data_IF_045676714563
#
_entry.id   IF_045676714563
#
_cell.length_a   1.000
_cell.length_b   1.000
_cell.length_c   1.000
_cell.angle_alpha   90.00
_cell.angle_beta   90.00
_cell.angle_gamma   90.00
#
_symmetry.space_group_name_H-M   'P 1'
#
loop_
_entity.id
_entity.type
_entity.pdbx_description
1 polymer ?
#
# COMPACT_ATOMS: atom_id res chain seq x y z
N UNK A 1 5.92 -31.10 8.66
CA UNK A 1 6.13 -30.02 7.65
C UNK A 1 5.67 -29.42 8.16
N UNK A 2 5.81 -27.70 8.08
CA UNK A 2 5.85 -26.86 8.36
C UNK A 2 4.87 -25.64 7.27
N UNK A 3 3.42 -25.68 7.25
CA UNK A 3 2.71 -25.09 6.48
C UNK A 3 1.95 -24.09 6.74
N UNK A 4 1.90 -23.03 5.72
CA UNK A 4 1.25 -21.63 6.07
C UNK A 4 0.14 -21.56 5.03
N UNK A 5 -1.18 -21.54 5.49
CA UNK A 5 -2.37 -21.24 4.64
C UNK A 5 -2.94 -19.96 4.30
N UNK A 6 -3.23 -19.55 3.72
CA UNK A 6 -3.60 -18.42 3.16
C UNK A 6 -4.72 -18.03 2.10
N UNK A 7 -5.68 -17.65 2.39
CA UNK A 7 -7.12 -17.29 1.82
C UNK A 7 -6.77 -16.33 1.43
N UNK A 8 -6.84 -16.88 -0.40
CA UNK A 8 -6.82 -15.32 -1.35
C UNK A 8 -8.34 -14.38 -1.31
N UNK A 9 -7.99 -12.89 -1.41
CA UNK A 9 -8.81 -12.33 -1.73
C UNK A 9 -7.92 -10.81 -2.11
N UNK A 10 -8.79 -9.63 -2.63
CA UNK A 10 -8.85 -8.65 -2.97
C UNK A 10 -7.78 -8.00 -1.96
N UNK A 11 -7.78 -8.16 -0.75
CA UNK A 11 -6.73 -7.42 0.11
C UNK A 11 -5.37 -8.77 0.34
N UNK A 12 -4.40 -8.15 -0.14
CA UNK A 12 -3.24 -9.49 -0.41
C UNK A 12 -2.38 -8.70 1.09
N UNK A 13 -2.48 -7.59 1.81
CA UNK A 13 -1.72 -7.04 2.73
C UNK A 13 -2.09 -8.12 4.27
N UNK A 14 -3.20 -8.32 4.68
CA UNK A 14 -3.38 -8.83 5.98
C UNK A 14 -2.38 -10.63 5.89
N UNK A 15 -2.16 -11.49 4.46
CA UNK A 15 -1.70 -12.59 4.50
C UNK A 15 -0.45 -12.19 4.02
N UNK A 16 0.32 -11.46 3.56
CA UNK A 16 1.78 -10.26 3.66
C UNK A 16 2.13 -10.44 5.02
N UNK A 17 1.24 -9.85 5.72
CA UNK A 17 1.86 -9.14 7.29
C UNK A 17 2.19 -10.60 8.04
N UNK A 18 0.93 -11.33 7.62
CA UNK A 18 0.73 -12.59 8.61
C UNK A 18 2.45 -13.52 8.60
N UNK A 19 2.74 -13.57 6.98
CA UNK A 19 3.80 -14.26 7.00
C UNK A 19 5.30 -13.25 7.41
N UNK A 20 5.18 -12.57 7.11
CA UNK A 20 6.22 -11.66 7.42
C UNK A 20 6.29 -11.59 9.35
N UNK A 21 5.29 -11.36 9.82
CA UNK A 21 5.38 -11.78 11.58
C UNK A 21 5.70 -13.22 11.92
N UNK A 22 5.02 -14.28 10.62
CA UNK A 22 5.86 -15.88 11.40
C UNK A 22 7.50 -15.38 10.86
N UNK A 23 7.84 -15.03 10.00
CA UNK A 23 8.94 -15.00 9.53
C UNK A 23 10.23 -14.36 11.03
N UNK A 24 9.52 -12.77 11.58
CA UNK A 24 10.29 -12.31 12.26
C UNK A 24 10.46 -13.42 13.40
N UNK A 25 9.52 -14.41 13.60
CA UNK A 25 9.30 -14.76 15.13
C UNK A 25 10.13 -16.65 14.80
N UNK A 26 11.74 -16.51 13.80
CA UNK A 26 11.71 -17.55 13.14
C UNK A 26 11.35 -18.86 13.48
N UNK A 27 9.81 -18.66 12.58
CA UNK A 27 8.56 -19.80 12.74
C UNK A 27 9.29 -20.65 11.64
N UNK A 28 9.95 -22.16 11.46
CA UNK A 28 10.52 -22.66 10.27
C UNK A 28 9.78 -22.90 9.32
N UNK A 29 9.16 -21.87 8.34
CA UNK A 29 8.48 -22.21 7.22
C UNK A 29 9.11 -23.45 5.84
N UNK A 30 8.00 -23.80 5.69
CA UNK A 30 8.69 -25.10 4.52
C UNK A 30 7.58 -25.11 3.18
N UNK A 31 6.89 -24.74 3.34
CA UNK A 31 5.72 -24.69 2.25
C UNK A 31 4.29 -23.60 2.52
N UNK A 32 3.83 -23.59 1.34
CA UNK A 32 2.76 -22.43 1.31
C UNK A 32 1.55 -23.05 0.83
N UNK A 33 0.76 -22.80 1.55
CA UNK A 33 -0.95 -23.29 0.55
C UNK A 33 -1.76 -21.75 0.44
N UNK A 34 -2.25 -21.55 -0.91
CA UNK A 34 -2.69 -20.59 -1.74
C UNK A 34 -4.04 -20.90 -1.54
N UNK A 35 -5.15 -20.73 -1.19
CA UNK A 35 -6.84 -21.32 -1.31
C UNK A 35 -7.29 -20.07 -1.57
N UNK A 36 -7.79 -20.02 -2.65
CA UNK A 36 -8.44 -19.74 -3.97
C UNK A 36 -9.95 -20.19 -4.21
N UNK A 37 -10.69 -19.09 -4.99
CA UNK A 37 -11.76 -19.31 -5.72
C UNK A 37 -11.36 -19.08 -7.08
N UNK A 38 -12.72 -19.24 -8.25
CA UNK A 38 -12.71 -18.58 -9.22
C UNK A 38 -12.23 -17.16 -9.74
N UNK A 39 -13.28 -16.17 -8.67
CA UNK A 39 -12.75 -14.89 -8.64
C UNK A 39 -11.16 -14.50 -8.13
N UNK A 40 -10.73 -15.33 -7.51
CA UNK A 40 -9.19 -15.17 -7.28
C UNK A 40 -7.92 -15.25 -8.30
N UNK A 41 -9.06 -16.67 -8.85
CA UNK A 41 -7.78 -16.98 -10.21
C UNK A 41 -8.06 -16.39 -11.24
N UNK A 42 -9.64 -15.79 -11.82
CA UNK A 42 -9.57 -14.37 -12.94
C UNK A 42 -8.87 -13.62 -12.80
N UNK A 43 -8.68 -13.08 -11.24
CA UNK A 43 -7.71 -11.68 -11.23
C UNK A 43 -6.19 -11.86 -11.01
N UNK A 44 -6.08 -13.47 -10.83
CA UNK A 44 -4.73 -13.89 -10.90
C UNK A 44 -4.22 -13.27 -8.98
N UNK A 45 -4.83 -13.48 -8.10
CA UNK A 45 -4.17 -13.04 -6.87
C UNK A 45 -3.09 -13.90 -6.16
N UNK A 46 -3.27 -15.01 -6.59
CA UNK A 46 -2.31 -15.65 -6.41
C UNK A 46 -0.49 -15.69 -6.56
N UNK A 47 -0.42 -14.56 -7.66
CA UNK A 47 0.84 -14.08 -8.53
C UNK A 47 1.05 -13.08 -7.47
N UNK A 48 0.12 -12.26 -7.44
CA UNK A 48 0.75 -11.07 -6.81
C UNK A 48 1.51 -11.53 -5.29
N UNK A 49 0.94 -12.64 -4.52
CA UNK A 49 1.25 -13.04 -3.17
C UNK A 49 2.41 -13.59 -3.49
N UNK A 50 2.63 -14.08 -4.19
CA UNK A 50 3.62 -15.00 -4.36
C UNK A 50 5.18 -13.75 -4.92
N UNK A 51 4.46 -13.13 -5.46
CA UNK A 51 5.48 -11.96 -6.00
C UNK A 51 6.17 -10.85 -4.76
N UNK A 52 5.21 -10.81 -3.84
CA UNK A 52 5.56 -10.00 -2.81
C UNK A 52 5.98 -10.61 -1.57
N UNK A 53 5.97 -12.44 -1.73
CA UNK A 53 6.89 -13.20 -0.51
C UNK A 53 8.34 -13.21 -1.09
N UNK A 54 7.94 -13.24 -2.68
CA UNK A 54 9.64 -13.90 -3.14
C UNK A 54 9.31 -15.31 -3.29
N UNK A 55 8.43 -15.87 -3.11
CA UNK A 55 7.77 -17.31 -3.30
C UNK A 55 8.84 -17.99 -4.66
N UNK A 56 9.39 -19.03 -4.45
CA UNK A 56 9.43 -19.51 -5.72
C UNK A 56 9.12 -20.73 -6.06
N UNK A 57 8.69 -21.51 -7.51
CA UNK A 57 8.30 -22.73 -7.72
C UNK A 57 8.78 -24.00 -6.70
N UNK A 58 7.13 -24.82 -6.38
CA UNK A 58 7.54 -25.51 -5.49
C UNK A 58 7.36 -25.55 -3.79
N UNK A 59 7.58 -24.35 -3.68
CA UNK A 59 7.29 -23.75 -2.21
C UNK A 59 6.05 -23.23 -1.76
N UNK A 60 5.08 -23.69 -2.39
CA UNK A 60 3.75 -23.18 -2.75
C UNK A 60 2.67 -24.19 -3.42
N UNK A 61 1.35 -24.30 -3.26
CA UNK A 61 0.30 -25.13 -3.76
C UNK A 61 -0.72 -24.05 -4.14
N UNK A 62 -1.33 -24.28 -4.83
CA UNK A 62 -2.86 -23.25 -4.88
C UNK A 62 -3.92 -24.32 -4.96
N UNK A 63 -4.72 -24.17 -3.98
CA UNK A 63 -5.92 -24.78 -3.93
C UNK A 63 -7.46 -23.99 -4.21
N UNK A 64 -7.89 -24.83 -5.13
CA UNK A 64 -9.23 -24.08 -5.43
C UNK A 64 -10.25 -24.73 -4.86
N UNK A 65 -10.97 -23.46 -4.24
CA UNK A 65 -12.38 -24.02 -3.43
C UNK A 65 -13.80 -22.95 -3.89
N UNK A 66 -14.79 -24.04 -3.76
CA UNK A 66 -16.56 -22.94 -4.24
C UNK A 66 -16.56 -21.80 -3.16
N UNK A 67 -16.51 -20.33 -3.37
CA UNK A 67 -16.03 -18.85 -2.41
C UNK A 67 -17.90 -18.83 -1.68
N UNK A 68 -18.51 -19.37 -2.37
CA UNK A 68 -20.39 -19.32 -2.19
C UNK A 68 -21.14 -20.30 -1.21
N UNK A 69 -20.73 -21.11 -1.38
CA UNK A 69 -20.86 -22.35 -1.10
C UNK A 69 -20.35 -23.47 -0.06
N UNK A 70 -20.34 -23.37 1.72
CA UNK A 70 -19.58 -23.48 2.58
C UNK A 70 -19.57 -25.03 2.48
N UNK A 71 -20.84 -26.08 1.66
CA UNK A 71 -20.93 -27.33 2.17
C UNK A 71 -19.64 -27.78 0.60
N UNK A 72 -19.99 -27.37 -0.43
CA UNK A 72 -19.04 -27.39 -1.36
C UNK A 72 -17.77 -26.98 -1.10
N UNK A 73 -17.21 -26.33 -0.97
CA UNK A 73 -15.92 -25.63 0.06
C UNK A 73 -15.51 -26.82 0.83
N UNK A 74 -16.36 -27.35 1.79
CA UNK A 74 -15.91 -28.19 2.52
C UNK A 74 -14.96 -29.11 2.10
N UNK A 75 -16.54 -29.96 1.13
CA UNK A 75 -15.87 -31.19 0.22
C UNK A 75 -14.83 -31.24 -0.53
N UNK A 76 -14.25 -29.50 -1.37
CA UNK A 76 -12.79 -29.32 -2.19
C UNK A 76 -11.81 -29.64 -1.12
N UNK A 77 -12.27 -28.92 0.20
CA UNK A 77 -11.09 -28.79 1.29
C UNK A 77 -10.89 -30.41 1.63
N UNK A 78 -11.58 -31.19 1.97
CA UNK A 78 -11.66 -32.54 2.35
C UNK A 78 -11.04 -33.59 1.42
N UNK A 79 -11.15 -33.48 0.26
CA UNK A 79 -10.30 -33.77 -1.04
C UNK A 79 -8.94 -33.76 -0.76
N UNK A 80 -8.60 -32.52 -0.66
CA UNK A 80 -7.01 -31.71 -1.02
C UNK A 80 -6.34 -32.33 0.25
N UNK A 81 -7.02 -32.15 1.51
CA UNK A 81 -6.62 -33.00 2.71
C UNK A 81 -6.25 -34.74 2.84
N UNK A 82 -7.05 -35.19 1.82
CA UNK A 82 -7.02 -36.59 1.99
C UNK A 82 -5.98 -37.12 1.19
N UNK A 83 -5.56 -36.39 0.36
CA UNK A 83 -3.92 -36.29 -0.51
C UNK A 83 -2.61 -36.04 0.52
N UNK A 84 -2.53 -35.60 2.01
CA UNK A 84 -1.86 -34.84 2.40
C UNK A 84 -1.66 -35.96 3.45
N UNK A 85 -2.34 -37.36 3.58
CA UNK A 85 -1.94 -38.09 4.67
C UNK A 85 -1.05 -38.63 4.26
N UNK A 86 0.37 -37.78 5.19
CA UNK A 86 1.55 -38.64 5.06
C UNK A 86 2.21 -38.93 6.33
N UNK A 87 3.11 -39.81 6.81
CA UNK A 87 3.04 -40.23 8.28
C UNK A 87 3.70 -39.43 9.03
N UNK A 88 4.26 -37.94 8.36
CA UNK A 88 5.13 -37.05 9.22
C UNK A 88 4.52 -36.20 10.07
N UNK A 89 5.17 -35.54 11.22
CA UNK A 89 4.38 -34.46 12.05
C UNK A 89 4.41 -33.43 10.94
N UNK A 90 2.69 -32.24 10.56
CA UNK A 90 2.75 -31.63 10.35
C UNK A 90 1.81 -30.22 11.07
N UNK A 91 2.47 -29.15 10.72
CA UNK A 91 1.77 -28.11 11.65
C UNK A 91 1.16 -27.26 10.93
N UNK A 92 0.13 -26.77 10.73
CA UNK A 92 -0.57 -25.57 10.12
C UNK A 92 -0.63 -24.24 10.50
N UNK A 93 -0.40 -23.69 10.32
CA UNK A 93 -0.94 -22.09 10.64
C UNK A 93 -1.79 -21.54 9.14
N UNK A 94 -3.02 -21.59 9.44
CA UNK A 94 -4.06 -20.76 9.20
C UNK A 94 -4.63 -19.61 9.51
N UNK A 95 -4.13 -19.39 8.31
CA UNK A 95 -4.77 -17.60 8.59
C UNK A 95 -6.60 -17.00 7.62
N UNK A 96 -7.40 -16.66 8.64
CA UNK A 96 -8.70 -16.37 8.62
C UNK A 96 -8.94 -15.26 7.63
N UNK A 97 -7.74 -14.38 7.81
CA UNK A 97 -8.62 -13.05 7.05
C UNK A 97 -8.82 -12.70 5.74
N UNK A 98 -8.14 -13.57 5.15
CA UNK A 98 -8.51 -12.98 3.61
C UNK A 98 -9.94 -14.50 3.02
N UNK A 99 -9.84 -14.47 2.24
CA UNK A 99 -11.50 -15.14 1.41
C UNK A 99 -12.68 -14.40 1.46
N UNK A 100 -12.97 -15.20 1.47
CA UNK A 100 -14.91 -14.53 1.49
C UNK A 100 -15.34 -15.34 3.08
N UNK A 101 -15.81 -14.83 4.18
CA UNK A 101 -16.41 -15.54 4.92
C UNK A 101 -17.05 -17.03 5.12
N UNK A 102 -17.52 -17.55 4.00
CA UNK A 102 -18.02 -18.95 3.50
C UNK A 102 -16.28 -19.69 3.72
N UNK A 103 -15.85 -19.35 3.04
CA UNK A 103 -14.10 -19.51 2.53
C UNK A 103 -13.40 -19.57 3.95
N UNK A 104 -13.64 -18.94 4.71
CA UNK A 104 -12.77 -18.88 6.16
C UNK A 104 -13.61 -19.92 7.27
N UNK A 105 -14.72 -19.59 7.07
CA UNK A 105 -15.64 -21.03 7.75
C UNK A 105 -15.38 -22.27 7.39
N UNK A 106 -15.15 -22.37 6.44
CA UNK A 106 -15.11 -23.83 5.49
C UNK A 106 -13.60 -24.24 5.70
N UNK A 107 -12.77 -23.84 5.70
CA UNK A 107 -10.85 -23.76 6.15
C UNK A 107 -10.82 -24.00 7.23
N UNK A 108 -11.52 -22.91 8.33
CA UNK A 108 -11.40 -23.25 9.63
C UNK A 108 -11.83 -25.06 10.47
N UNK A 109 -13.65 -24.78 10.03
CA UNK A 109 -13.92 -26.29 10.09
C UNK A 109 -13.28 -27.36 9.49
N UNK A 110 -12.59 -27.55 8.16
CA UNK A 110 -12.21 -28.38 7.56
C UNK A 110 -10.60 -28.97 8.43
N UNK A 111 -9.93 -28.09 8.44
CA UNK A 111 -8.35 -28.20 9.00
C UNK A 111 -8.67 -28.63 10.67
N UNK A 112 -9.23 -27.93 11.56
CA UNK A 112 -9.92 -28.35 12.68
C UNK A 112 -10.29 -29.83 12.78
N UNK A 113 -11.11 -30.09 11.96
CA UNK A 113 -11.61 -31.89 11.77
C UNK A 113 -10.13 -32.54 11.86
N UNK A 114 -9.48 -32.01 10.33
CA UNK A 114 -8.33 -32.71 10.04
C UNK A 114 -6.70 -32.99 11.23
N UNK A 115 -7.07 -32.15 12.29
CA UNK A 115 -6.01 -32.03 13.12
C UNK A 115 -6.56 -32.90 14.33
N UNK A 116 -7.81 -32.75 14.37
CA UNK A 116 -8.63 -33.73 15.66
C UNK A 116 -8.29 -35.05 15.00
N UNK A 117 -8.62 -35.87 14.01
CA UNK A 117 -8.74 -37.08 13.62
C UNK A 117 -6.75 -37.66 13.28
N UNK A 118 -6.32 -36.87 13.02
CA UNK A 118 -4.91 -37.13 12.62
C UNK A 118 -3.71 -36.64 13.48
N UNK A 119 -3.21 -37.52 14.28
CA UNK A 119 -2.80 -37.49 15.63
C UNK A 119 -1.43 -36.68 15.05
N UNK A 120 -0.51 -36.76 14.07
CA UNK A 120 0.92 -36.33 13.62
C UNK A 120 0.08 -34.59 13.04
N UNK A 121 -0.51 -33.88 13.23
CA UNK A 121 -1.52 -32.74 12.85
C UNK A 121 -1.31 -32.00 14.03
N UNK A 122 -1.29 -30.66 13.70
CA UNK A 122 -0.81 -29.64 14.56
C UNK A 122 -1.94 -28.57 13.87
N UNK A 123 -2.82 -27.37 14.14
CA UNK A 123 -3.44 -26.47 13.82
C UNK A 123 -3.17 -25.46 14.27
N UNK A 124 -2.79 -24.03 14.23
CA UNK A 124 -2.85 -22.86 14.58
C UNK A 124 -3.71 -22.09 14.07
N UNK A 125 -4.70 -21.34 13.92
CA UNK A 125 -5.90 -20.72 13.46
C UNK A 125 -5.28 -18.77 13.81
N UNK A 126 -5.80 -18.21 12.87
CA UNK A 126 -5.02 -17.01 12.87
C UNK A 126 -5.76 -15.86 11.98
N UNK A 127 -6.21 -14.83 12.95
CA UNK A 127 -7.00 -13.42 12.43
C UNK A 127 -6.67 -12.09 12.59
N UNK A 128 -6.20 -11.16 11.74
CA UNK A 128 -5.70 -10.46 11.57
C UNK A 128 -7.16 -9.62 11.09
N UNK A 129 -7.40 -8.35 12.09
CA UNK A 129 -8.11 -7.43 11.74
C UNK A 129 -7.15 -6.32 11.17
N UNK A 130 -8.48 -5.75 10.17
CA UNK A 130 -8.41 -4.20 8.95
C UNK A 130 -7.75 -3.36 9.96
N UNK A 131 -6.81 -3.13 9.61
CA UNK A 131 -5.43 -2.05 10.61
C UNK A 131 -4.70 -2.46 11.22
N UNK A 132 -4.47 -4.11 11.24
CA UNK A 132 -3.12 -4.91 11.51
C UNK A 132 -2.87 -4.20 12.93
N UNK A 133 -3.10 -4.30 14.04
CA UNK A 133 -2.37 -3.72 15.45
C UNK A 133 -2.68 -5.24 16.14
N UNK A 134 -2.98 -5.92 15.93
CA UNK A 134 -3.40 -7.11 16.47
C UNK A 134 -3.22 -8.17 15.45
N UNK A 135 -2.94 -9.55 16.46
CA UNK A 135 -2.95 -10.44 15.79
C UNK A 135 -3.79 -11.38 16.83
N UNK A 136 -5.29 -12.20 16.35
CA UNK A 136 -5.70 -12.81 17.32
C UNK A 136 -5.51 -14.32 17.27
N UNK A 137 -4.71 -15.49 17.66
CA UNK A 137 -5.35 -16.56 17.73
C UNK A 137 -6.14 -17.25 17.93
N UNK A 138 -7.04 -17.74 17.38
CA UNK A 138 -8.31 -18.36 17.18
C UNK A 138 -8.43 -19.95 18.00
N UNK A 139 -7.32 -20.74 17.68
CA UNK A 139 -7.33 -22.11 17.74
C UNK A 139 -5.61 -22.42 18.02
N UNK A 140 -5.56 -23.47 18.72
CA UNK A 140 -6.21 -24.17 19.99
C UNK A 140 -7.17 -23.18 20.70
N UNK A 141 -6.55 -22.17 21.23
CA UNK A 141 -6.50 -21.18 22.57
C UNK A 141 -7.15 -20.08 22.05
N UNK A 142 -8.30 -19.28 21.96
CA UNK A 142 -8.55 -17.60 22.02
C UNK A 142 -7.49 -16.93 22.80
N UNK A 143 -6.05 -16.39 22.01
CA UNK A 143 -5.61 -15.21 22.22
C UNK A 143 -5.18 -14.00 22.17
N UNK A 144 -5.03 -12.96 22.20
CA UNK A 144 -4.91 -11.75 21.43
C UNK A 144 -3.14 -11.15 21.84
N UNK A 145 -2.48 -11.20 20.69
CA UNK A 145 -1.15 -10.26 20.61
C UNK A 145 -1.07 -9.18 19.86
N UNK A 146 -0.78 -7.78 20.76
CA UNK A 146 -0.30 -6.29 19.57
C UNK A 146 0.72 -7.24 19.03
N UNK A 147 0.61 -6.69 18.18
CA UNK A 147 2.10 -7.15 16.86
C UNK A 147 2.74 -5.39 16.83
N UNK A 148 4.39 -5.56 16.39
CA UNK A 148 5.01 -4.69 16.36
C UNK A 148 4.53 -3.99 15.18
N UNK A 149 5.10 -3.23 14.53
CA UNK A 149 4.58 -2.72 13.48
C UNK A 149 6.40 -3.60 12.21
N UNK A 150 5.46 -3.58 11.06
CA UNK A 150 6.55 -4.20 9.94
C UNK A 150 6.85 -3.10 9.09
N UNK A 151 7.94 -3.40 9.04
CA UNK A 151 8.88 -2.89 8.16
C UNK A 151 8.82 -3.63 6.88
N UNK A 152 7.68 -3.03 6.08
CA UNK A 152 7.05 -3.07 4.22
C UNK A 152 7.93 -1.87 3.51
N UNK A 153 8.12 -2.72 2.62
CA UNK A 153 9.36 -1.99 1.72
C UNK A 153 8.20 -1.89 0.48
N UNK A 154 8.38 -0.86 -0.58
CA UNK A 154 7.44 -0.28 -1.74
C UNK A 154 7.49 -1.72 -2.89
N UNK A 155 8.70 -2.42 -2.90
CA UNK A 155 8.25 -3.46 -3.75
C UNK A 155 7.32 -4.76 -3.24
N UNK A 156 7.33 -4.39 -2.03
CA UNK A 156 6.68 -5.67 -1.03
C UNK A 156 5.20 -5.19 -1.38
N UNK A 157 4.65 -4.21 -0.84
CA UNK A 157 3.49 -3.83 -1.01
C UNK A 157 2.50 -3.59 -2.36
N UNK A 158 3.64 -2.94 -3.44
CA UNK A 158 3.19 -3.02 -4.47
C UNK A 158 2.86 -4.21 -4.95
N UNK A 159 4.30 -5.15 -4.91
CA UNK A 159 3.71 -6.67 -5.69
C UNK A 159 2.66 -7.18 -4.74
N UNK A 160 1.88 -7.08 -3.99
CA UNK A 160 1.26 -7.70 -2.63
C UNK A 160 -0.27 -7.00 -3.85
N UNK A 161 -0.06 -6.14 -4.42
CA UNK A 161 -1.12 -5.08 -5.43
C UNK A 161 -1.77 -5.16 -6.61
N UNK A 162 -0.31 -6.65 -7.16
CA UNK A 162 -0.20 -6.39 -8.46
C UNK A 162 0.47 -5.64 -9.01
N UNK A 163 1.73 -5.26 -9.21
CA UNK A 163 2.24 -3.83 -9.85
C UNK A 163 3.56 -4.46 -9.43
N UNK A 164 4.58 -4.08 -10.70
CA UNK A 164 5.63 -3.97 -10.74
C UNK A 164 6.17 -2.70 -10.91
N UNK A 165 7.52 -2.44 -9.61
CA UNK A 165 7.34 -1.23 -9.47
C UNK A 165 9.04 -0.44 -10.03
N UNK A 166 9.17 0.50 -10.83
CA UNK A 166 11.13 1.13 -11.26
C UNK A 166 10.51 2.44 -9.98
N UNK A 167 11.46 2.74 -9.21
CA UNK A 167 11.73 4.11 -8.68
C UNK A 167 12.88 5.34 -9.17
N UNK A 168 12.20 6.01 -9.09
CA UNK A 168 13.86 7.02 -9.71
C UNK A 168 14.28 7.52 -8.65
N UNK A 169 15.90 7.38 -9.16
CA UNK A 169 16.46 8.26 -7.88
C UNK A 169 16.45 9.72 -7.94
N UNK A 170 16.40 10.50 -7.04
CA UNK A 170 16.03 11.52 -6.32
C UNK A 170 17.19 12.58 -7.11
N UNK A 171 16.69 13.57 -7.83
CA UNK A 171 17.42 14.25 -9.18
C UNK A 171 18.84 15.58 -8.34
N UNK A 172 18.30 15.70 -6.82
CA UNK A 172 18.97 17.05 -6.13
C UNK A 172 19.03 16.34 -4.88
N UNK A 173 20.64 17.09 -4.80
CA UNK A 173 20.84 16.45 -3.28
C UNK A 173 20.35 17.64 -2.25
N UNK A 174 20.66 16.89 -0.72
CA UNK A 174 19.59 17.45 0.12
C UNK A 174 20.22 18.54 0.43
N UNK A 175 21.15 19.27 0.06
CA UNK A 175 21.59 20.93 0.35
C UNK A 175 20.79 21.44 -1.21
N UNK A 176 21.00 21.28 -2.18
CA UNK A 176 20.64 21.55 -3.52
C UNK A 176 18.84 22.11 -3.06
N UNK A 177 18.24 21.01 -1.93
CA UNK A 177 16.63 21.10 -1.95
C UNK A 177 16.75 22.34 -0.81
N UNK A 178 17.58 22.37 0.06
CA UNK A 178 17.81 23.33 0.81
C UNK A 178 17.49 24.99 0.69
N UNK A 179 18.93 24.92 -0.24
CA UNK A 179 18.64 26.04 -1.25
C UNK A 179 17.86 26.31 -1.77
N UNK A 180 16.91 25.87 -2.68
CA UNK A 180 15.90 25.82 -3.56
C UNK A 180 14.61 26.35 -2.24
N UNK A 181 14.66 25.55 -1.76
CA UNK A 181 13.11 25.98 -0.52
C UNK A 181 13.36 27.48 0.39
N UNK A 182 14.98 27.60 0.35
CA UNK A 182 14.84 29.35 1.27
C UNK A 182 14.81 30.32 -0.02
N UNK A 183 15.07 29.98 -1.81
CA UNK A 183 14.83 30.85 -2.20
C UNK A 183 13.26 30.79 -2.49
N UNK A 184 12.68 29.32 -2.71
CA UNK A 184 10.94 29.54 -2.56
C UNK A 184 10.27 30.48 -1.36
N UNK A 185 10.56 29.90 -0.39
CA UNK A 185 10.13 30.68 0.60
C UNK A 185 10.12 32.64 0.61
N UNK A 186 11.41 32.80 0.33
CA UNK A 186 12.17 34.30 0.13
C UNK A 186 11.14 35.04 -1.27
N UNK A 187 10.54 34.54 -2.23
CA UNK A 187 10.11 34.44 -3.15
C UNK A 187 8.88 34.41 -3.52
N UNK A 188 8.11 34.51 -1.79
CA UNK A 188 6.79 34.30 -1.64
C UNK A 188 6.34 32.92 -2.72
N UNK A 189 6.73 31.75 -2.94
CA UNK A 189 5.86 30.25 -3.53
C UNK A 189 5.89 30.75 -4.82
N UNK A 190 6.92 31.78 -5.54
CA UNK A 190 7.14 31.86 -6.72
C UNK A 190 7.98 30.78 -7.53
N UNK A 191 8.09 30.07 -8.06
CA UNK A 191 8.65 28.77 -8.93
C UNK A 191 9.92 29.44 -9.85
N UNK A 192 9.50 30.80 -10.23
CA UNK A 192 11.06 30.98 -11.44
C UNK A 192 12.31 30.96 -10.89
N UNK A 193 12.64 31.22 -10.08
CA UNK A 193 14.10 31.24 -9.38
C UNK A 193 14.32 29.39 -9.04
N UNK A 194 13.00 29.20 -8.41
CA UNK A 194 13.30 27.77 -7.91
C UNK A 194 13.62 26.76 -9.61
N UNK A 195 13.14 27.29 -10.39
CA UNK A 195 12.97 25.85 -11.49
C UNK A 195 14.42 26.48 -12.06
N UNK A 196 14.76 27.70 -12.37
CA UNK A 196 16.15 28.18 -12.75
C UNK A 196 17.75 27.32 -11.43
N UNK A 197 17.57 27.05 -10.61
CA UNK A 197 18.00 26.60 -9.50
C UNK A 197 18.23 25.45 -9.61
N UNK A 198 16.95 24.82 -9.73
CA UNK A 198 17.23 23.28 -9.72
C UNK A 198 16.93 22.79 -11.01
N UNK A 199 17.32 23.64 -12.52
CA UNK A 199 17.94 23.08 -13.24
C UNK A 199 17.30 21.36 -13.73
N UNK A 200 15.80 21.23 -13.52
CA UNK A 200 15.42 19.93 -13.98
C UNK A 200 14.56 19.80 -14.84
N UNK A 201 14.66 18.62 -15.61
CA UNK A 201 13.83 17.91 -16.79
C UNK A 201 11.77 18.99 -17.10
N UNK A 202 11.60 18.99 -16.01
CA UNK A 202 10.16 19.41 -16.08
C UNK A 202 10.04 20.79 -14.97
N UNK A 203 9.85 22.04 -14.72
CA UNK A 203 9.16 22.79 -13.89
C UNK A 203 8.93 22.50 -12.85
N UNK A 204 8.08 21.56 -12.52
CA UNK A 204 7.54 20.86 -11.77
C UNK A 204 8.15 20.33 -10.67
N UNK A 205 9.39 19.27 -10.94
CA UNK A 205 9.51 18.31 -10.88
C UNK A 205 10.80 18.93 -9.21
N UNK A 206 11.07 20.09 -9.13
CA UNK A 206 11.74 20.64 -8.01
C UNK A 206 10.74 20.50 -6.83
N UNK A 207 9.41 20.20 -7.05
CA UNK A 207 8.61 20.65 -6.03
C UNK A 207 8.83 19.22 -5.41
N UNK A 208 8.53 18.12 -5.85
CA UNK A 208 8.70 16.69 -5.82
C UNK A 208 9.89 16.15 -5.11
N UNK A 209 10.57 17.02 -5.88
CA UNK A 209 12.03 16.64 -4.61
C UNK A 209 12.42 17.10 -3.10
N UNK A 210 11.57 18.64 -3.08
CA UNK A 210 11.53 19.13 -2.13
C UNK A 210 10.68 18.44 -0.96
N UNK A 211 9.31 17.91 -1.12
CA UNK A 211 8.59 17.34 -0.52
C UNK A 211 9.46 15.58 -0.13
N UNK A 212 9.69 14.97 -0.93
CA UNK A 212 10.66 13.62 -1.13
C UNK A 212 11.73 13.89 -0.15
N UNK A 213 12.37 14.95 0.14
CA UNK A 213 13.44 15.27 1.05
C UNK A 213 13.09 15.43 2.89
N UNK A 214 11.90 16.45 2.85
CA UNK A 214 11.31 16.75 3.97
C UNK A 214 10.56 15.58 4.33
N UNK A 215 10.03 14.56 3.96
CA UNK A 215 9.59 13.43 4.16
C UNK A 215 10.47 12.08 4.87
N UNK A 216 11.30 12.04 3.97
CA UNK A 216 12.67 10.88 3.86
C UNK A 216 12.96 11.37 5.04
N UNK A 217 13.60 12.81 5.33
CA UNK A 217 14.09 12.84 6.63
C UNK A 217 13.41 12.89 7.68
N UNK A 218 12.60 13.44 7.74
CA UNK A 218 11.41 13.60 8.73
C UNK A 218 11.41 12.28 9.13
N UNK A 219 11.00 11.59 9.11
CA UNK A 219 10.69 9.83 9.01
C UNK A 219 11.49 9.01 8.84
N UNK A 220 13.04 9.24 8.67
CA UNK A 220 14.39 8.67 8.32
C UNK A 220 13.99 7.36 7.66
N UNK A 221 12.86 7.75 6.57
CA UNK A 221 13.01 6.34 5.84
C UNK A 221 13.47 6.15 5.10
N UNK A 222 13.93 4.55 5.58
CA UNK A 222 15.03 3.85 3.88
C UNK A 222 14.33 4.12 3.05
N UNK A 223 15.69 3.77 1.57
CA UNK A 223 15.28 3.81 0.41
C UNK A 223 13.96 3.22 -0.72
N UNK A 224 13.78 1.77 0.42
CA UNK A 224 12.97 1.10 0.38
C UNK A 224 11.71 1.10 0.37
N UNK A 225 11.55 2.68 1.09
CA UNK A 225 10.17 2.57 2.07
C UNK A 225 9.85 4.13 1.50
N UNK A 226 10.26 4.73 0.42
CA UNK A 226 10.25 6.02 -0.12
C UNK A 226 10.51 5.76 -2.10
N UNK A 227 9.81 6.75 -2.45
CA UNK A 227 10.21 6.66 -3.74
C UNK A 227 9.76 8.18 -4.23
N UNK A 228 10.52 9.19 -5.00
CA UNK A 228 10.47 10.12 -5.71
C UNK A 228 9.46 9.40 -7.32
N UNK A 229 8.67 10.14 -7.97
CA UNK A 229 8.35 9.76 -9.83
C UNK A 229 8.40 7.95 -9.47
N UNK A 230 7.80 8.01 -8.91
CA UNK A 230 7.04 6.12 -8.88
C UNK A 230 6.71 6.23 -9.83
N UNK A 231 7.14 4.93 -10.90
CA UNK A 231 6.30 4.78 -12.47
C UNK A 231 6.08 2.81 -11.64
N UNK A 232 5.05 2.61 -12.14
CA UNK A 232 4.26 1.17 -11.53
C UNK A 232 3.85 0.91 -12.88
N UNK A 233 3.56 -0.67 -12.86
CA UNK A 233 2.72 -1.22 -13.80
C UNK A 233 2.46 -2.61 -13.48
N UNK A 234 1.41 -3.02 -14.22
CA UNK A 234 0.70 -4.34 -13.70
C UNK A 234 1.63 -5.64 -14.06
N UNK A 235 1.81 -6.63 -12.84
CA UNK A 235 2.44 -7.65 -13.04
C UNK A 235 2.13 -8.97 -14.09
N UNK A 236 1.01 -8.85 -14.44
CA UNK A 236 0.59 -9.73 -15.65
C UNK A 236 0.41 -8.92 -17.44
N UNK A 237 1.40 -8.38 -17.08
CA UNK A 237 1.21 -6.93 -18.70
C UNK A 237 0.25 -6.85 -18.95
N UNK A 238 -1.10 -7.14 -18.23
CA UNK A 238 -1.94 -6.93 -18.87
C UNK A 238 -2.62 -4.87 -18.92
N UNK A 239 -2.52 -4.07 -19.37
CA UNK A 239 -3.06 -2.46 -19.73
C UNK A 239 -4.53 -2.64 -19.20
N UNK A 240 -4.43 -2.11 -17.69
CA UNK A 240 -5.76 -1.91 -17.09
C UNK A 240 -6.17 -0.31 -17.09
N UNK A 241 -6.92 0.12 -18.62
CA UNK A 241 -7.21 1.49 -19.30
C UNK A 241 -6.29 2.11 -19.51
N UNK A 242 -6.10 3.38 -19.52
CA UNK A 242 -5.19 3.99 -19.69
C UNK A 242 -3.44 4.36 -18.96
N UNK A 243 -2.92 2.88 -18.71
CA UNK A 243 -1.79 2.49 -17.67
C UNK A 243 -0.73 2.73 -18.57
N UNK A 244 -0.58 3.37 -19.86
CA UNK A 244 0.89 3.53 -20.50
C UNK A 244 1.63 4.65 -19.35
N UNK A 245 2.20 4.74 -18.55
CA UNK A 245 3.00 5.16 -17.65
C UNK A 245 2.31 5.54 -16.41
N UNK A 246 1.62 4.60 -15.24
CA UNK A 246 1.23 5.47 -14.01
C UNK A 246 2.49 6.06 -13.44
N UNK A 247 3.19 7.49 -12.93
CA UNK A 247 3.52 7.68 -12.19
C UNK A 247 3.66 8.15 -11.13
N UNK A 248 3.98 7.97 -9.86
CA UNK A 248 3.32 8.52 -8.44
C UNK A 248 4.17 9.58 -8.07
N UNK A 249 4.32 10.90 -7.87
CA UNK A 249 5.24 12.01 -8.05
C UNK A 249 6.03 11.69 -6.43
N UNK A 250 5.39 11.41 -5.09
CA UNK A 250 6.10 11.07 -3.88
C UNK A 250 4.95 9.78 -3.62
N UNK A 251 5.49 8.45 -2.97
CA UNK A 251 4.92 7.08 -2.14
C UNK A 251 5.65 6.91 -1.16
N UNK A 252 5.44 7.24 0.38
CA UNK A 252 6.14 6.20 1.32
C UNK A 252 5.03 5.50 1.72
N UNK A 253 5.99 4.51 2.68
CA UNK A 253 5.43 3.45 3.66
C UNK A 253 5.68 4.18 4.85
N UNK A 254 4.40 4.31 6.01
CA UNK A 254 4.67 4.52 7.25
C UNK A 254 3.63 4.03 8.18
N UNK A 255 4.11 3.37 9.67
CA UNK A 255 3.45 2.53 10.22
C UNK A 255 2.15 1.43 9.57
N UNK A 256 2.44 0.84 8.54
CA UNK A 256 2.12 -0.10 7.61
C UNK A 256 1.39 0.58 6.40
N UNK A 257 0.83 1.33 6.63
CA UNK A 257 0.16 2.50 5.59
C UNK A 257 0.87 2.96 4.43
N UNK A 258 0.76 3.23 3.16
CA UNK A 258 0.60 3.51 2.15
C UNK A 258 0.35 5.04 2.24
N UNK A 259 1.37 6.20 1.99
CA UNK A 259 0.70 7.65 1.46
C UNK A 259 1.69 8.11 0.26
N UNK A 260 0.46 8.37 -0.50
CA UNK A 260 0.69 8.94 -1.95
C UNK A 260 0.59 10.67 -1.97
N UNK A 261 1.45 11.50 -2.20
CA UNK A 261 1.30 12.77 -2.37
C UNK A 261 1.83 13.32 -4.14
N UNK A 262 0.94 13.33 -4.71
CA UNK A 262 0.33 14.65 -6.10
C UNK A 262 1.10 15.54 -5.81
N UNK A 263 1.92 16.26 -6.98
CA UNK A 263 2.56 17.34 -6.63
C UNK A 263 2.02 18.10 -7.86
N UNK A 264 2.04 19.78 -7.32
CA UNK A 264 1.80 20.84 -8.21
C UNK A 264 2.86 21.88 -7.91
N UNK A 265 3.35 22.62 -8.98
CA UNK A 265 3.81 23.79 -8.74
C UNK A 265 3.55 24.56 -9.86
N UNK A 266 2.56 25.47 -9.38
CA UNK A 266 1.62 26.09 -10.46
C UNK A 266 2.21 27.41 -10.00
N UNK A 267 2.42 27.90 -11.75
CA UNK A 267 2.76 29.63 -12.21
C UNK A 267 2.08 30.61 -11.12
N UNK A 268 2.40 31.95 -11.15
CA UNK A 268 2.19 32.88 -11.38
C UNK A 268 3.05 33.87 -12.15
N UNK A 269 2.79 33.81 -13.92
CA UNK A 269 3.48 34.33 -14.82
C UNK A 269 2.02 35.75 -15.23
N UNK A 270 2.64 36.88 -15.42
CA UNK A 270 1.67 37.98 -16.12
C UNK A 270 1.17 37.94 -15.29
N UNK A 271 0.72 40.07 -15.76
CA UNK A 271 -0.43 40.48 -15.43
C UNK A 271 -2.02 39.67 -15.21
N UNK A 272 -2.11 38.91 -15.48
CA UNK A 272 -2.95 38.15 -15.45
C UNK A 272 -3.80 37.09 -14.68
N UNK A 273 -3.05 36.07 -14.28
CA UNK A 273 -3.36 35.44 -12.45
C UNK A 273 -3.18 36.43 -11.63
N UNK A 274 -4.37 37.48 -11.62
CA UNK A 274 -4.58 37.55 -10.22
C UNK A 274 -5.85 36.71 -9.39
N UNK A 275 -5.77 35.56 -9.44
CA UNK A 275 -6.54 34.75 -9.51
C UNK A 275 -6.58 32.72 -9.31
N UNK A 276 -6.87 32.71 -7.91
CA UNK A 276 -6.54 31.73 -7.79
C UNK A 276 -6.73 30.46 -8.55
N UNK A 277 -6.22 29.31 -9.34
CA UNK A 277 -6.21 28.27 -10.53
C UNK A 277 -6.99 27.14 -9.65
N UNK A 278 -7.89 27.35 -8.73
CA UNK A 278 -8.96 26.46 -8.10
C UNK A 278 -9.29 25.30 -9.17
N UNK A 279 -10.42 25.78 -10.29
CA UNK A 279 -11.19 25.60 -11.47
C UNK A 279 -10.47 24.76 -12.13
N UNK A 280 -9.19 25.05 -12.70
CA UNK A 280 -8.85 24.82 -13.63
C UNK A 280 -7.17 23.64 -13.46
N UNK A 281 -7.02 23.72 -12.31
CA UNK A 281 -5.54 23.03 -12.07
C UNK A 281 -5.62 22.27 -10.82
N UNK A 282 -6.50 22.45 -9.83
CA UNK A 282 -6.39 22.14 -8.09
C UNK A 282 -7.28 20.88 -8.28
N UNK A 283 -8.76 21.53 -8.28
CA UNK A 283 -9.66 20.58 -8.37
C UNK A 283 -9.57 19.06 -9.60
N UNK A 284 -9.03 19.57 -10.91
CA UNK A 284 -8.72 17.93 -11.89
C UNK A 284 -7.81 17.61 -10.83
N UNK A 285 -6.80 18.06 -10.80
CA UNK A 285 -5.76 17.11 -9.73
C UNK A 285 -5.80 16.61 -8.15
N UNK A 286 -7.23 17.07 -7.91
CA UNK A 286 -7.79 16.44 -6.39
C UNK A 286 -8.42 15.14 -7.24
N UNK A 287 -8.98 14.74 -8.39
CA UNK A 287 -9.83 14.32 -8.77
C UNK A 287 -8.67 12.90 -9.22
N UNK A 288 -7.39 13.22 -9.87
CA UNK A 288 -6.38 12.50 -10.26
C UNK A 288 -5.85 11.36 -9.09
N UNK A 289 -5.68 12.06 -8.08
CA UNK A 289 -4.64 11.99 -6.96
C UNK A 289 -6.11 10.48 -5.99
N UNK A 290 -7.29 11.08 -6.32
CA UNK A 290 -8.00 9.94 -6.21
C UNK A 290 -7.90 8.67 -6.84
N UNK A 291 -7.24 9.12 -8.14
CA UNK A 291 -8.13 8.03 -9.08
C UNK A 291 -7.01 6.95 -8.79
N UNK A 292 -5.56 7.89 -8.45
CA UNK A 292 -4.05 6.47 -8.49
C UNK A 292 -4.63 5.54 -7.96
N UNK A 293 -5.05 6.01 -6.69
CA UNK A 293 -5.04 5.02 -5.19
C UNK A 293 -6.24 4.01 -5.39
N UNK A 294 -7.02 4.33 -6.19
CA UNK A 294 -8.10 2.93 -6.29
C UNK A 294 -7.96 1.90 -6.58
N UNK A 295 -6.66 1.14 -6.83
CA UNK A 295 -6.26 -0.13 -6.54
C UNK A 295 -5.07 -0.32 -6.14
N UNK A 296 -4.61 0.61 -5.11
CA UNK A 296 -3.45 0.21 -3.90
C UNK A 296 -4.07 0.13 -2.69
N UNK A 297 -5.06 -0.68 -2.52
CA UNK A 297 -5.84 -0.74 -1.39
C UNK A 297 -6.51 -0.05 -0.35
N UNK A 298 -6.89 -0.40 0.72
CA UNK A 298 -7.62 0.39 1.66
C UNK A 298 -7.24 0.89 2.38
N UNK A 299 -5.81 1.09 2.74
CA UNK A 299 -5.39 1.86 3.47
C UNK A 299 -4.02 2.93 2.68
N UNK A 300 -4.66 3.26 1.38
CA UNK A 300 -3.65 4.72 0.71
C UNK A 300 -4.66 5.85 0.99
N UNK A 301 -3.32 6.63 2.17
CA UNK A 301 -3.46 8.22 2.41
C UNK A 301 -3.21 9.09 0.95
N UNK A 302 -4.34 9.82 0.47
CA UNK A 302 -4.02 10.29 -1.03
C UNK A 302 -3.79 12.43 -0.41
N UNK A 303 -2.78 12.84 -0.55
CA UNK A 303 -2.31 13.64 -0.77
C UNK A 303 -2.49 14.77 -1.96
N UNK A 304 -2.40 16.14 -1.97
CA UNK A 304 -1.96 17.07 -2.67
C UNK A 304 -1.47 18.16 -2.71
N UNK A 305 -0.67 17.93 -3.17
CA UNK A 305 0.88 19.22 -2.45
C UNK A 305 0.82 19.96 -3.65
N UNK A 306 0.35 21.61 -2.81
CA UNK A 306 0.56 22.26 -4.23
C UNK A 306 1.24 23.83 -3.67
N UNK A 307 2.64 24.17 -4.30
CA UNK A 307 3.03 25.20 -4.65
C UNK A 307 2.79 26.31 -5.25
N UNK A 308 2.16 27.37 -4.90
CA UNK A 308 1.30 28.37 -5.36
C UNK A 308 1.52 29.95 -4.82
N UNK A 309 1.86 30.89 -5.63
CA UNK A 309 2.35 32.30 -4.59
C UNK A 309 1.01 32.85 -4.30
N UNK A 310 -0.11 32.20 -4.77
CA UNK A 310 -1.77 33.01 -4.53
C UNK A 310 -2.39 32.25 -3.49
N UNK A 311 -2.34 32.71 -2.36
CA UNK A 311 -3.59 32.19 -1.06
C UNK A 311 -5.04 31.96 -1.51
N UNK A 312 -5.66 30.92 -1.53
CA UNK A 312 -6.97 30.24 -1.72
C UNK A 312 -7.76 31.53 -1.06
N UNK A 313 -9.02 32.16 -1.07
CA UNK A 313 -10.10 32.58 -0.81
C UNK A 313 -10.73 31.87 0.28
N UNK A 314 -11.26 32.21 1.15
CA UNK A 314 -11.63 31.33 2.26
C UNK A 314 -13.40 30.68 0.97
N UNK A 315 -13.73 30.89 -0.17
CA UNK A 315 -14.86 30.64 -0.49
C UNK A 315 -14.20 29.16 -1.30
N UNK A 316 -12.69 29.29 -2.11
CA UNK A 316 -12.14 28.45 -2.80
C UNK A 316 -11.35 27.91 -1.66
N UNK A 317 -11.11 27.90 -0.27
CA UNK A 317 -10.62 26.84 0.51
C UNK A 317 -11.59 26.21 0.99
N UNK A 318 -13.23 26.28 1.50
CA UNK A 318 -13.78 25.68 1.40
C UNK A 318 -15.03 24.72 0.45
N UNK A 319 -14.62 25.40 -1.00
CA UNK A 319 -14.82 24.21 -2.18
C UNK A 319 -13.80 23.34 -2.04
N UNK A 320 -12.42 23.32 -1.87
CA UNK A 320 -11.23 22.44 -1.77
C UNK A 320 -11.28 21.33 -0.38
N UNK A 321 -12.08 21.85 0.59
CA UNK A 321 -12.42 21.34 1.94
C UNK A 321 -13.36 19.93 1.61
N UNK A 322 -14.42 20.22 0.78
CA UNK A 322 -15.49 19.70 0.12
C UNK A 322 -14.76 18.64 -1.03
N UNK A 323 -14.38 18.99 -1.82
CA UNK A 323 -13.47 17.84 -2.74
C UNK A 323 -12.71 16.97 -2.21
N UNK A 324 -11.65 17.43 -1.09
CA UNK A 324 -10.75 17.08 -0.33
C UNK A 324 -11.30 15.27 0.47
N UNK A 325 -12.48 16.27 1.19
CA UNK A 325 -13.61 14.90 1.86
C UNK A 325 -14.54 14.00 1.15
N UNK A 326 -15.03 14.42 -0.16
CA UNK A 326 -15.58 13.56 -0.88
C UNK A 326 -14.49 12.63 -1.79
N UNK A 327 -13.27 13.20 -2.08
CA UNK A 327 -12.35 12.31 -2.82
C UNK A 327 -11.58 11.44 -2.00
N UNK A 328 -11.38 11.56 -0.35
CA UNK A 328 -10.43 11.16 0.22
C UNK A 328 -9.46 11.58 -0.55
N UNK A 329 -9.08 13.16 -0.13
CA UNK A 329 -7.90 13.26 -0.67
C UNK A 329 -7.36 15.08 0.41
N UNK A 330 -6.26 14.63 0.86
CA UNK A 330 -5.71 15.75 1.89
C UNK A 330 -5.10 16.56 0.71
N UNK A 331 -5.74 18.15 0.82
CA UNK A 331 -4.52 18.96 -0.06
C UNK A 331 -4.31 19.93 0.88
N UNK A 332 -2.73 20.47 0.95
CA UNK A 332 -2.05 21.47 1.63
C UNK A 332 -1.35 22.30 0.67
N UNK A 333 -0.77 23.82 1.22
CA UNK A 333 0.12 24.44 0.30
C UNK A 333 1.40 24.79 1.03
N UNK A 334 2.51 24.84 0.08
CA UNK A 334 3.75 25.24 0.45
C UNK A 334 3.76 25.89 1.72
N UNK A 335 2.75 27.16 1.77
CA UNK A 335 2.75 27.87 3.12
C UNK A 335 2.36 27.36 4.32
N UNK A 336 1.40 26.37 4.38
CA UNK A 336 1.04 25.26 5.52
C UNK A 336 2.48 24.70 5.87
N UNK A 337 2.99 24.22 4.90
CA UNK A 337 4.67 23.22 5.33
C UNK A 337 5.75 24.15 5.91
N UNK A 338 6.10 25.72 5.54
CA UNK A 338 6.55 26.64 5.99
C UNK A 338 6.08 27.48 7.38
N UNK A 339 4.79 27.37 7.87
CA UNK A 339 4.34 27.40 8.78
C UNK A 339 4.25 26.67 10.00
N UNK A 340 4.07 25.51 9.57
CA UNK A 340 3.77 24.16 9.96
C UNK A 340 5.44 23.72 11.21
N UNK A 341 4.42 23.84 12.72
CA UNK A 341 6.01 23.32 13.38
C UNK A 341 6.16 21.67 13.09
N UNK A 342 5.31 21.23 12.44
CA UNK A 342 5.78 19.89 11.99
C UNK A 342 5.02 19.52 10.79
N UNK A 343 5.64 18.40 9.64
CA UNK A 343 4.89 17.89 8.70
C UNK A 343 3.87 16.76 8.79
N UNK A 344 3.95 16.43 10.17
CA UNK A 344 2.98 15.27 10.53
C UNK A 344 1.68 16.34 10.80
N UNK A 345 1.44 17.48 11.22
CA UNK A 345 0.33 17.89 11.59
C UNK A 345 -0.85 17.76 10.18
N UNK A 346 -0.21 17.84 8.86
CA UNK A 346 -0.31 18.24 7.73
C UNK A 346 -0.76 16.78 7.33
N UNK A 347 0.06 15.88 7.51
CA UNK A 347 -0.15 14.90 6.76
C UNK A 347 -0.97 13.19 7.98
N UNK A 348 -0.98 13.76 9.06
CA UNK A 348 -2.07 13.28 10.00
C UNK A 348 -1.59 12.27 10.31
N UNK A 349 -0.44 11.73 10.37
CA UNK A 349 0.42 10.67 10.51
C UNK A 349 0.63 10.87 12.08
N UNK A 350 -0.26 9.38 12.77
CA UNK A 350 0.10 8.72 14.51
C UNK A 350 0.69 8.07 14.76
#
# INVERSE_FOLDING_TARGET
MNTVVLLLSKQALPNLSFVKLLKAQNSPIQRYILIGSDFTEKNKFHLHLIEALGLKEGEYELWKIDAESYVQAKKDLAQQLAQKQNQNAQKFWLHLTGGTKMMAMAAQDSFKKHSKTTKAVQLGSYYMPFGGKLLHKIYPSAKSKKIAQLDFTLKEYFGAYGYKIKPQAPKLSPTQVEEIWTQLQADNFNKNQAIKMAKLPKSGDFWEEIIYNFVKQKYQLEDQQIACGLEFKPLDGKKRGNEDGNELDIVFLKNDQLYIIECKALHGEGNEQKKFPGKTMIYPAIYKAAALSQNLGLNANNFLAVACPIHPAASSKKRINVLDKEQNVQTFFAQELAEAIDIDSILKIK
#
